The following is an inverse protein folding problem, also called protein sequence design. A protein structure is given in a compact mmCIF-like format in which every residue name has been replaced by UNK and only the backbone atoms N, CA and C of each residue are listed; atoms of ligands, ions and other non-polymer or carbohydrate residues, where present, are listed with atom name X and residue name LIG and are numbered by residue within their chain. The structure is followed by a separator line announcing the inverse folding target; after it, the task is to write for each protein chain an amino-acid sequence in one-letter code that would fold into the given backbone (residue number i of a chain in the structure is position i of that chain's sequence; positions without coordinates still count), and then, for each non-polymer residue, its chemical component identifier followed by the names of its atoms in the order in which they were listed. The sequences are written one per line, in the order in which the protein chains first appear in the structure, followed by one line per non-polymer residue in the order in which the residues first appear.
data_IF_350366499418
#
_entry.id   IF_350366499418
#
_cell.length_a   1.000
_cell.length_b   1.000
_cell.length_c   1.000
_cell.angle_alpha   90.00
_cell.angle_beta   90.00
_cell.angle_gamma   90.00
#
_symmetry.space_group_name_H-M   'P 1'
#
loop_
_entity.id
_entity.type
_entity.pdbx_description
1 polymer ?
#
# COMPACT_ATOMS: atom_id res chain seq x y z
N UNK A 1 4.16 -31.67 6.43
CA UNK A 1 3.90 -32.09 4.78
C UNK A 1 4.31 -31.05 3.94
N UNK A 2 4.54 -31.36 2.73
CA UNK A 2 4.94 -30.68 1.47
C UNK A 2 3.98 -31.09 0.69
N UNK A 3 3.09 -29.64 0.10
CA UNK A 3 2.58 -29.27 -1.06
C UNK A 3 3.07 -28.56 -2.39
N UNK A 4 2.90 -28.57 -3.39
CA UNK A 4 2.97 -27.56 -4.38
C UNK A 4 1.36 -27.06 -5.19
N UNK A 5 1.71 -26.25 -4.89
CA UNK A 5 0.53 -25.26 -6.01
C UNK A 5 0.15 -24.86 -7.32
N UNK A 6 -0.48 -25.55 -8.12
CA UNK A 6 -0.13 -25.09 -9.61
C UNK A 6 -1.17 -24.41 -10.14
N UNK A 7 -1.06 -23.09 -10.40
CA UNK A 7 -2.23 -22.53 -11.41
C UNK A 7 -2.99 -22.66 -12.10
N UNK A 8 -4.08 -23.05 -11.89
CA UNK A 8 -5.09 -23.98 -12.88
C UNK A 8 -5.35 -23.37 -14.34
N UNK A 9 -5.22 -22.56 -14.61
CA UNK A 9 -5.49 -21.50 -15.62
C UNK A 9 -3.60 -20.98 -16.33
N UNK A 10 -3.17 -21.32 -17.55
CA UNK A 10 -1.70 -20.72 -17.88
C UNK A 10 -1.89 -19.94 -18.80
N UNK A 11 -3.39 -19.76 -19.72
CA UNK A 11 -3.58 -18.42 -19.95
C UNK A 11 -3.52 -16.82 -19.66
N UNK A 12 -2.79 -15.98 -20.20
CA UNK A 12 -2.55 -15.33 -19.58
C UNK A 12 -1.85 -14.38 -18.45
N UNK A 13 -1.09 -15.28 -18.32
CA UNK A 13 0.12 -15.12 -17.11
C UNK A 13 1.08 -13.91 -17.78
N UNK A 14 1.65 -12.91 -16.75
CA UNK A 14 2.49 -12.06 -16.91
C UNK A 14 3.61 -12.36 -17.67
N UNK A 15 4.26 -13.69 -16.74
CA UNK A 15 5.03 -14.07 -16.25
C UNK A 15 6.11 -13.89 -14.90
N UNK A 16 5.62 -12.92 -14.36
CA UNK A 16 5.53 -12.56 -13.22
C UNK A 16 5.92 -13.90 -11.78
N UNK A 17 6.71 -14.02 -11.10
CA UNK A 17 6.08 -14.92 -10.25
C UNK A 17 5.21 -14.65 -8.86
N UNK A 18 4.26 -15.58 -8.39
CA UNK A 18 3.10 -15.40 -7.39
C UNK A 18 3.97 -14.89 -6.61
N UNK A 19 3.06 -13.77 -5.58
CA UNK A 19 3.05 -14.05 -4.75
C UNK A 19 2.79 -14.53 -3.68
N UNK A 20 2.62 -14.79 -2.59
CA UNK A 20 2.70 -15.28 -1.32
C UNK A 20 2.36 -15.20 0.00
N UNK A 21 1.67 -15.48 0.89
CA UNK A 21 1.47 -14.42 2.26
C UNK A 21 0.79 -15.06 2.88
N UNK A 22 1.07 -15.45 4.16
CA UNK A 22 0.09 -16.06 5.48
C UNK A 22 0.11 -15.26 6.79
N UNK A 23 -1.36 -15.73 7.39
CA UNK A 23 -1.50 -15.05 8.53
C UNK A 23 -2.32 -16.15 9.45
N UNK A 24 -1.85 -16.69 10.38
CA UNK A 24 -2.05 -18.16 11.29
C UNK A 24 -2.23 -19.08 9.81
N UNK A 25 -3.75 -19.09 10.14
CA UNK A 25 -4.81 -20.00 8.81
C UNK A 25 -5.15 -19.81 7.96
N UNK A 26 -4.69 -18.37 7.58
CA UNK A 26 -4.91 -17.86 6.30
C UNK A 26 -3.01 -17.97 5.55
N UNK A 27 -3.85 -18.80 4.12
CA UNK A 27 -2.49 -18.29 2.68
C UNK A 27 -3.63 -17.76 1.86
N UNK A 28 -2.49 -16.75 1.48
CA UNK A 28 -3.53 -15.94 0.10
C UNK A 28 -2.23 -16.54 -0.72
N UNK A 29 -2.36 -16.31 -1.95
CA UNK A 29 -1.67 -16.21 -3.42
C UNK A 29 -2.30 -14.85 -4.66
N UNK A 30 -1.27 -14.45 -5.00
CA UNK A 30 -1.84 -13.46 -5.61
C UNK A 30 -0.78 -13.69 -7.14
N UNK A 31 -2.01 -13.99 -8.08
CA UNK A 31 -0.80 -14.15 -9.62
C UNK A 31 -1.48 -13.39 -10.90
N UNK A 32 -0.35 -12.96 -10.88
CA UNK A 32 -0.24 -11.34 -11.86
C UNK A 32 -0.79 -12.09 -13.26
N UNK A 33 -2.03 -11.45 -13.87
CA UNK A 33 -2.32 -11.46 -15.41
C UNK A 33 -1.86 -10.78 -16.55
N UNK A 34 -2.30 -10.53 -17.68
CA UNK A 34 -2.25 -9.38 -18.23
C UNK A 34 -2.88 -8.10 -18.28
N UNK A 35 -4.08 -8.59 -17.42
CA UNK A 35 -5.17 -7.98 -17.23
C UNK A 35 -5.02 -7.67 -15.98
N UNK A 36 -4.79 -7.80 -14.99
CA UNK A 36 -4.62 -7.35 -13.44
C UNK A 36 -4.27 -8.45 -12.38
N UNK A 37 -4.79 -8.72 -11.95
CA UNK A 37 -4.24 -9.86 -10.23
C UNK A 37 -5.13 -10.63 -10.03
N UNK A 38 -5.26 -11.89 -9.96
CA UNK A 38 -5.99 -12.80 -9.71
C UNK A 38 -5.63 -13.63 -7.83
N UNK A 39 -6.62 -13.42 -6.82
CA UNK A 39 -5.78 -13.42 -6.00
C UNK A 39 -6.89 -14.82 -5.30
N UNK A 40 -6.17 -15.47 -4.21
CA UNK A 40 -6.82 -17.05 -4.09
C UNK A 40 -6.52 -17.20 -2.79
N UNK A 41 -7.24 -17.47 -2.15
CA UNK A 41 -7.14 -18.62 -0.73
C UNK A 41 -6.93 -19.35 -0.45
N UNK A 42 -5.43 -20.49 -0.13
CA UNK A 42 -5.39 -21.58 -0.49
C UNK A 42 -5.29 -22.24 1.33
N UNK A 43 -6.01 -23.35 1.11
CA UNK A 43 -5.61 -24.62 2.92
C UNK A 43 -4.08 -24.33 3.00
N UNK A 44 -3.89 -24.12 4.34
CA UNK A 44 -2.41 -24.33 4.41
C UNK A 44 -1.83 -25.52 4.61
N UNK A 45 -2.79 -26.83 4.89
CA UNK A 45 -2.61 -28.16 5.09
C UNK A 45 -2.38 -28.90 3.45
N UNK A 46 -2.67 -28.06 2.91
CA UNK A 46 -3.28 -29.08 1.53
C UNK A 46 -3.01 -28.45 0.53
N UNK A 47 -2.93 -26.90 0.41
CA UNK A 47 -2.56 -26.39 -0.84
C UNK A 47 -3.65 -25.99 -1.67
N UNK A 48 -4.88 -26.57 -1.66
CA UNK A 48 -6.40 -26.58 -1.65
C UNK A 48 -6.89 -25.28 -1.72
N UNK A 49 -7.60 -24.59 -3.32
CA UNK A 49 -8.39 -23.49 -2.72
C UNK A 49 -9.34 -23.80 -1.68
N UNK A 50 -9.77 -22.59 -1.30
CA UNK A 50 -10.55 -22.70 0.01
C UNK A 50 -11.80 -21.74 -0.35
N UNK A 51 -11.86 -21.03 -1.19
CA UNK A 51 -12.66 -20.50 -1.89
C UNK A 51 -13.28 -20.84 -3.30
N UNK A 52 -14.99 -21.01 -3.04
CA UNK A 52 -15.49 -22.01 -3.52
C UNK A 52 -15.92 -21.30 -5.34
N UNK A 53 -15.64 -20.53 -5.16
CA UNK A 53 -15.98 -19.52 -6.59
C UNK A 53 -14.46 -18.93 -7.15
N UNK A 54 -14.60 -18.96 -8.57
CA UNK A 54 -13.19 -17.81 -9.33
C UNK A 54 -12.79 -17.06 -8.32
N UNK A 55 -11.54 -17.35 -8.73
CA UNK A 55 -10.30 -16.29 -8.25
C UNK A 55 -10.84 -14.81 -8.16
N UNK A 56 -10.73 -14.07 -6.98
CA UNK A 56 -10.83 -12.44 -6.64
C UNK A 56 -10.02 -11.77 -7.76
N UNK A 57 -10.31 -11.52 -8.75
CA UNK A 57 -9.84 -10.42 -9.86
C UNK A 57 -9.64 -8.80 -9.44
N UNK A 58 -8.47 -8.57 -8.95
CA UNK A 58 -8.07 -7.40 -9.26
C UNK A 58 -7.35 -6.59 -10.46
N UNK A 59 -8.79 -5.49 -10.74
CA UNK A 59 -8.17 -4.61 -11.92
C UNK A 59 -6.97 -3.46 -11.25
N UNK A 60 -6.14 -4.02 -10.96
CA UNK A 60 -4.55 -3.47 -11.07
C UNK A 60 -3.44 -4.41 -11.34
N UNK A 61 -2.53 -3.27 -12.03
CA UNK A 61 -1.13 -3.98 -12.97
C UNK A 61 -0.37 -4.73 -11.72
N UNK A 62 -0.90 -4.38 -10.70
CA UNK A 62 0.10 -5.31 -9.25
C UNK A 62 -0.75 -5.00 -8.34
N UNK A 63 -0.46 -5.84 -7.33
CA UNK A 63 -0.76 -5.88 -6.15
C UNK A 63 0.52 -6.53 -5.04
N UNK A 64 0.40 -6.04 -4.46
CA UNK A 64 1.76 -6.38 -2.77
C UNK A 64 1.32 -6.92 -2.02
N UNK A 65 0.80 -8.81 -2.02
CA UNK A 65 0.18 -9.22 -0.89
C UNK A 65 1.33 -8.60 0.67
N UNK A 66 2.62 -8.27 0.92
CA UNK A 66 3.54 -7.72 1.54
C UNK A 66 2.80 -6.31 2.46
N UNK A 67 1.39 -6.08 1.75
CA UNK A 67 1.30 -4.72 2.21
C UNK A 67 -0.47 -5.12 2.54
N UNK A 68 -0.51 -6.23 2.35
CA UNK A 68 -1.83 -6.45 2.49
C UNK A 68 -2.21 -6.77 4.29
N UNK A 69 -3.33 -6.85 4.79
CA UNK A 69 -3.06 -7.30 6.06
C UNK A 69 -4.60 -8.07 6.12
N UNK A 70 -4.97 -8.84 7.35
CA UNK A 70 -6.57 -9.07 8.12
C UNK A 70 -6.79 -9.44 9.08
N UNK A 71 -8.27 -9.00 9.18
CA UNK A 71 -9.23 -9.32 10.50
C UNK A 71 -9.52 -10.38 10.64
N UNK A 72 -10.63 -10.92 11.44
CA UNK A 72 -11.11 -12.37 11.57
C UNK A 72 -12.02 -12.59 10.29
N UNK A 73 -12.71 -11.59 9.60
CA UNK A 73 -13.73 -11.85 8.75
C UNK A 73 -13.44 -11.65 7.40
N UNK A 74 -12.12 -10.54 7.31
CA UNK A 74 -11.63 -9.74 5.62
C UNK A 74 -10.70 -9.70 5.62
N UNK A 75 -10.09 -9.69 4.00
CA UNK A 75 -8.53 -9.74 4.18
C UNK A 75 -9.03 -7.97 3.19
N UNK A 76 -7.78 -6.88 3.79
CA UNK A 76 -7.72 -5.79 2.89
C UNK A 76 -5.99 -5.82 1.88
N UNK A 77 -6.96 -5.53 0.70
CA UNK A 77 -5.57 -5.65 0.04
C UNK A 77 -5.51 -3.86 -0.77
N UNK A 78 -4.30 -3.33 -0.62
CA UNK A 78 -3.93 -2.34 -1.83
C UNK A 78 -3.83 -2.74 -3.00
N UNK A 79 -4.56 -2.28 -4.20
CA UNK A 79 -4.56 -2.73 -5.64
C UNK A 79 -4.47 -1.59 -6.48
N UNK A 80 -3.38 -0.86 -6.48
CA UNK A 80 -2.98 0.35 -6.92
C UNK A 80 -3.68 1.58 -6.61
N UNK A 81 -4.62 2.63 -6.80
CA UNK A 81 -5.30 3.80 -6.18
C UNK A 81 -7.14 2.99 -5.56
N UNK A 82 -6.83 1.78 -4.91
CA UNK A 82 -7.76 0.99 -4.39
C UNK A 82 -7.58 0.25 -3.52
N UNK A 83 -8.40 0.23 -2.34
CA UNK A 83 -8.27 -0.62 -0.96
C UNK A 83 -9.46 -1.94 -1.25
N UNK A 84 -9.04 -2.83 -1.67
CA UNK A 84 -10.06 -3.64 -1.82
C UNK A 84 -10.67 -4.70 -0.14
N UNK A 85 -11.62 -4.64 0.26
CA UNK A 85 -12.50 -5.65 1.41
C UNK A 85 -12.71 -6.64 0.60
N UNK A 86 -11.97 -7.84 0.76
CA UNK A 86 -12.96 -9.31 0.60
C UNK A 86 -13.08 -10.07 1.17
N UNK A 87 -14.11 -10.83 1.74
CA UNK A 87 -14.61 -11.63 2.61
C UNK A 87 -13.66 -12.78 2.45
N UNK A 88 -13.00 -13.23 4.00
CA UNK A 88 -12.02 -14.28 4.21
C UNK A 88 -12.63 -15.53 4.45
N UNK A 89 -13.87 -16.20 4.16
CA UNK A 89 -14.51 -16.68 4.20
C UNK A 89 -14.99 -17.38 2.30
N UNK A 90 -15.39 -16.12 1.78
CA UNK A 90 -15.78 -16.32 0.08
C UNK A 90 -14.77 -15.90 -0.95
N UNK A 91 -13.82 -15.28 -0.40
CA UNK A 91 -13.34 -13.84 -1.34
C UNK A 91 -13.94 -12.70 -1.95
N UNK A 92 -15.31 -13.02 -1.74
CA UNK A 92 -15.93 -11.42 -2.64
C UNK A 92 -15.65 -10.13 -1.76
N UNK A 93 -15.72 -9.31 -2.64
CA UNK A 93 -15.58 -7.95 -2.75
C UNK A 93 -16.49 -7.68 -1.59
N UNK A 94 -16.32 -7.30 -0.76
CA UNK A 94 -17.46 -6.68 0.32
C UNK A 94 -17.55 -5.21 0.12
N UNK A 95 -16.38 -4.38 -0.09
CA UNK A 95 -16.34 -2.94 -0.44
C UNK A 95 -15.70 -2.47 -1.07
N UNK A 96 -15.00 -1.62 -1.80
CA UNK A 96 -13.65 -0.51 -2.44
C UNK A 96 -13.72 0.61 -2.11
N UNK A 97 -12.73 1.41 -1.98
CA UNK A 97 -12.09 2.51 -1.36
C UNK A 97 -11.54 2.82 -1.94
N UNK A 98 -11.57 4.26 -3.04
CA UNK A 98 -10.36 4.74 -3.24
C UNK A 98 -9.17 5.60 -2.68
N UNK A 99 -8.07 5.00 -3.14
CA UNK A 99 -6.67 5.78 -2.27
C UNK A 99 -6.00 6.68 -3.01
N UNK A 100 -5.78 7.98 -2.67
CA UNK A 100 -5.08 8.79 -3.19
C UNK A 100 -3.82 8.50 -4.27
N UNK A 101 -3.45 9.18 -5.22
CA UNK A 101 -2.41 8.88 -6.03
C UNK A 101 -1.16 8.98 -5.06
N UNK A 102 -0.03 7.81 -4.98
CA UNK A 102 0.66 7.58 -4.46
C UNK A 102 2.22 8.06 -4.57
N UNK A 103 1.88 9.37 -6.00
CA UNK A 103 3.10 9.81 -6.13
C UNK A 103 4.16 9.30 -7.42
N UNK A 104 4.41 7.58 -7.30
CA UNK A 104 5.10 7.10 -7.71
C UNK A 104 5.74 6.26 -6.31
N UNK A 105 5.86 6.39 -5.28
CA UNK A 105 5.77 5.65 -4.27
C UNK A 105 5.25 4.17 -4.50
N UNK A 106 6.20 3.13 -4.11
CA UNK A 106 5.46 1.78 -4.29
C UNK A 106 4.19 0.99 -3.96
N UNK A 107 2.94 2.26 -3.73
CA UNK A 107 2.05 1.64 -3.29
C UNK A 107 1.50 2.03 -2.02
N UNK A 108 0.79 1.42 -1.60
CA UNK A 108 -0.07 1.55 0.20
C UNK A 108 0.18 0.44 0.19
N UNK A 109 0.22 0.47 2.25
CA UNK A 109 0.25 -0.21 2.62
C UNK A 109 -0.88 -0.14 3.68
N UNK A 110 -1.33 -1.72 4.05
CA UNK A 110 -2.74 -1.56 5.07
C UNK A 110 -2.60 -2.12 6.13
N UNK A 111 -2.99 -1.86 7.58
CA UNK A 111 -3.22 -2.74 8.84
C UNK A 111 -4.44 -2.51 9.47
N UNK A 112 -4.93 -3.79 9.96
CA UNK A 112 -6.46 -4.07 9.97
C UNK A 112 -6.00 -4.15 11.81
N UNK A 113 -7.04 -3.32 12.30
CA UNK A 113 -7.43 -2.85 13.85
C UNK A 113 -9.34 -3.63 14.09
N UNK A 114 -9.62 -3.39 15.10
CA UNK A 114 -10.69 -4.12 15.27
C UNK A 114 -11.35 -3.24 15.17
N UNK A 115 -11.59 -1.68 15.39
CA UNK A 115 -12.33 -0.54 15.01
C UNK A 115 -12.28 0.18 14.03
N UNK A 116 -10.83 0.23 13.42
CA UNK A 116 -10.57 0.70 11.83
C UNK A 116 -9.53 0.29 11.20
N UNK A 117 -9.57 0.41 9.84
CA UNK A 117 -8.41 -0.11 9.31
C UNK A 117 -7.57 1.15 8.79
N UNK A 118 -6.36 1.10 8.79
CA UNK A 118 -5.27 1.97 8.49
C UNK A 118 -4.51 2.12 6.88
N UNK A 119 -4.74 2.73 5.83
CA UNK A 119 -3.96 2.33 4.76
C UNK A 119 -2.85 3.60 5.05
N UNK A 120 -1.35 3.80 4.44
CA UNK A 120 -0.72 4.75 4.23
C UNK A 120 0.41 4.56 3.35
N UNK A 121 1.22 5.08 2.63
CA UNK A 121 2.06 5.14 1.27
C UNK A 121 2.94 4.07 2.37
N UNK A 122 3.88 3.37 0.97
CA UNK A 122 5.05 2.46 1.30
C UNK A 122 6.29 3.15 1.90
N UNK A 123 6.20 4.79 1.50
CA UNK A 123 7.20 5.71 2.03
C UNK A 123 6.56 6.66 2.03
N UNK A 124 6.97 7.83 3.08
CA UNK A 124 6.29 9.04 3.20
C UNK A 124 6.68 9.80 1.98
N UNK A 125 5.69 10.89 1.58
CA UNK A 125 5.51 11.60 0.49
C UNK A 125 6.41 12.99 0.92
N UNK A 126 7.10 13.29 -0.26
CA UNK A 126 7.76 14.36 -0.55
C UNK A 126 6.41 15.72 -0.35
N UNK A 127 6.88 16.61 0.45
CA UNK A 127 5.66 17.54 0.63
C UNK A 127 5.39 18.53 -0.82
N UNK A 128 6.50 18.60 -1.87
CA UNK A 128 6.02 18.84 -3.15
C UNK A 128 6.66 17.92 -3.98
N UNK A 129 6.21 17.62 -5.37
CA UNK A 129 6.43 16.73 -6.24
C UNK A 129 8.03 17.09 -6.34
N UNK A 130 9.30 16.28 -6.87
CA UNK A 130 10.18 16.38 -7.66
C UNK A 130 10.56 16.92 -8.96
N UNK A 131 9.24 16.49 -9.72
CA UNK A 131 9.59 17.32 -10.73
C UNK A 131 8.98 19.21 -10.76
N UNK A 132 7.91 19.22 -9.75
CA UNK A 132 7.48 21.14 -9.53
C UNK A 132 9.48 21.49 -8.77
N UNK A 133 9.56 20.73 -7.88
CA UNK A 133 10.77 21.33 -7.32
C UNK A 133 12.71 21.24 -8.54
N UNK A 134 12.42 20.47 -9.63
CA UNK A 134 13.02 20.62 -10.53
C UNK A 134 13.04 21.76 -11.59
N UNK A 135 11.35 21.70 -11.89
CA UNK A 135 11.07 23.09 -12.80
C UNK A 135 11.18 24.74 -12.06
N UNK A 136 11.41 24.51 -10.49
CA UNK A 136 11.35 26.01 -10.07
C UNK A 136 12.71 26.04 -10.12
N UNK A 137 13.89 24.89 -9.87
CA UNK A 137 15.16 25.25 -9.67
C UNK A 137 16.05 25.69 -11.06
N UNK A 138 15.05 24.69 -12.68
CA UNK A 138 15.74 25.86 -13.75
C UNK A 138 15.16 26.61 -14.34
N UNK A 139 13.90 27.29 -13.85
CA UNK A 139 13.89 28.34 -13.65
C UNK A 139 14.65 29.54 -12.89
N UNK A 140 14.84 29.58 -11.54
CA UNK A 140 16.08 30.04 -11.06
C UNK A 140 17.03 30.33 -11.63
N UNK A 141 17.80 29.07 -12.10
CA UNK A 141 18.87 29.37 -12.49
C UNK A 141 19.04 30.42 -13.93
N UNK A 142 17.43 29.93 -14.47
CA UNK A 142 17.38 30.67 -15.96
C UNK A 142 17.85 32.53 -15.77
N UNK A 143 17.21 32.31 -14.54
CA UNK A 143 16.75 34.18 -14.27
C UNK A 143 17.94 34.81 -13.67
N UNK A 144 18.61 33.46 -13.48
CA UNK A 144 20.22 34.33 -12.70
C UNK A 144 21.08 33.22 -12.97
N UNK A 145 21.90 33.11 -13.98
CA UNK A 145 22.67 31.63 -14.07
C UNK A 145 24.11 31.86 -13.13
N UNK A 146 23.84 32.11 -11.54
CA UNK A 146 24.99 32.68 -11.02
C UNK A 146 25.63 31.29 -10.43
N UNK A 147 26.45 30.15 -10.78
CA UNK A 147 27.01 29.35 -10.23
C UNK A 147 27.33 29.28 -8.68
N UNK A 148 27.49 30.70 -7.60
CA UNK A 148 27.88 30.73 -6.39
C UNK A 148 26.34 30.40 -5.83
N UNK A 149 25.42 30.87 -6.44
CA UNK A 149 24.05 30.66 -5.91
C UNK A 149 23.66 28.89 -6.08
N UNK A 150 24.39 27.97 -6.70
CA UNK A 150 24.14 26.40 -6.37
C UNK A 150 24.10 26.18 -5.12
N UNK A 151 25.05 26.46 -3.80
CA UNK A 151 24.89 25.63 -2.57
C UNK A 151 23.66 26.08 -2.12
N UNK A 152 23.12 27.19 -2.40
CA UNK A 152 21.53 27.50 -2.03
C UNK A 152 20.51 27.06 -2.67
N UNK A 153 20.77 26.84 -3.93
CA UNK A 153 19.55 25.82 -4.50
C UNK A 153 19.90 24.25 -4.41
N UNK A 154 21.25 23.82 -3.83
CA UNK A 154 21.16 22.02 -3.45
C UNK A 154 20.42 22.41 -1.77
N UNK A 155 20.68 23.32 -1.20
CA UNK A 155 19.83 23.09 -0.08
C UNK A 155 18.33 23.04 -0.12
N UNK A 156 17.81 23.91 -1.08
CA UNK A 156 15.98 23.73 -1.34
C UNK A 156 16.10 22.51 -1.60
N UNK A 157 16.69 21.74 -2.73
CA UNK A 157 16.55 20.39 -3.21
C UNK A 157 16.38 19.41 -1.87
N UNK A 158 17.55 19.79 -1.18
CA UNK A 158 17.65 18.77 0.20
C UNK A 158 16.34 18.86 1.40
N UNK A 159 15.76 20.19 1.32
CA UNK A 159 14.84 20.20 2.20
C UNK A 159 13.42 19.96 1.82
N UNK A 160 13.34 20.42 0.49
CA UNK A 160 12.21 19.73 -0.48
C UNK A 160 11.97 17.84 -0.54
N UNK A 161 13.41 17.20 -0.25
CA UNK A 161 13.07 15.89 0.60
C UNK A 161 13.64 15.39 1.34
N UNK A 162 13.93 16.18 1.84
CA UNK A 162 13.72 15.55 3.52
C UNK A 162 12.42 15.72 4.08
N UNK A 163 11.80 16.93 4.26
CA UNK A 163 10.68 17.14 4.52
C UNK A 163 9.60 16.92 3.73
N UNK A 164 8.58 15.66 4.50
CA UNK A 164 7.88 14.56 3.85
C UNK A 164 6.68 14.65 4.67
N UNK A 165 5.67 14.13 4.38
CA UNK A 165 4.43 13.71 4.83
C UNK A 165 3.61 12.61 4.81
N UNK A 166 2.95 12.27 5.72
CA UNK A 166 2.52 10.42 5.60
C UNK A 166 1.32 10.82 5.43
N UNK A 167 0.75 10.56 4.76
CA UNK A 167 -0.76 10.96 4.52
C UNK A 167 -1.83 8.91 5.48
N UNK A 168 -1.77 9.26 6.11
CA UNK A 168 -2.63 7.94 6.98
C UNK A 168 -4.14 8.34 7.17
N UNK A 169 -4.70 7.19 6.10
CA UNK A 169 -6.29 7.23 6.07
C UNK A 169 -6.88 6.06 7.16
N UNK A 170 -7.80 6.70 7.72
CA UNK A 170 -8.62 5.78 8.35
C UNK A 170 -9.86 5.46 7.53
N UNK A 171 -10.33 3.69 7.75
CA UNK A 171 -11.35 3.56 6.98
C UNK A 171 -12.33 2.63 8.07
N UNK A 172 -13.56 3.01 7.81
CA UNK A 172 -14.92 1.57 8.68
C UNK A 172 -14.30 0.49 7.94
N UNK A 173 -14.04 -0.59 8.56
CA UNK A 173 -13.84 -2.17 8.51
C UNK A 173 -14.74 -2.18 7.49
N UNK A 174 -16.01 -2.13 8.15
CA UNK A 174 -17.90 -3.18 7.46
C UNK A 174 -17.83 -2.35 6.32
N UNK A 175 -17.77 -1.27 6.42
CA UNK A 175 -18.44 -0.20 4.92
C UNK A 175 -17.76 0.14 4.08
N UNK A 176 -16.24 0.25 4.34
CA UNK A 176 -15.16 1.26 3.87
C UNK A 176 -15.03 2.46 3.59
N UNK A 177 -16.09 2.92 4.49
CA UNK A 177 -15.92 4.69 4.46
C UNK A 177 -15.18 4.88 5.23
N UNK A 178 -14.41 6.31 4.31
CA UNK A 178 -13.11 7.13 5.22
C UNK A 178 -13.65 7.58 6.02
N UNK A 179 -13.38 7.16 7.10
CA UNK A 179 -13.49 7.83 8.32
C UNK A 179 -12.27 9.49 8.84
N UNK A 180 -11.47 9.32 8.84
CA UNK A 180 -10.44 10.26 8.67
C UNK A 180 -8.99 10.05 7.50
N UNK A 181 -8.68 11.35 7.42
CA UNK A 181 -7.45 12.21 7.39
C UNK A 181 -6.22 12.31 7.83
N UNK A 182 -5.20 11.64 7.98
CA UNK A 182 -4.23 12.48 8.94
C UNK A 182 -2.52 12.77 8.64
N UNK A 183 -2.56 13.48 8.06
CA UNK A 183 -0.91 13.89 7.31
C UNK A 183 0.11 13.98 8.53
N UNK A 184 1.08 13.16 8.36
CA UNK A 184 2.11 13.27 9.47
C UNK A 184 3.51 13.27 9.31
N UNK A 185 3.79 14.75 9.70
CA UNK A 185 5.02 15.15 9.24
C UNK A 185 6.13 13.99 9.51
N UNK A 186 6.78 13.54 8.30
CA UNK A 186 7.75 12.79 8.59
C UNK A 186 9.30 13.52 8.26
N UNK A 187 10.71 12.74 8.59
CA UNK A 187 12.25 13.01 8.07
C UNK A 187 12.07 11.72 7.52
N UNK A 188 12.63 11.96 6.16
CA UNK A 188 12.99 10.73 5.30
C UNK A 188 12.06 9.73 4.82
N UNK A 189 11.88 9.06 3.92
CA UNK A 189 10.81 8.01 3.51
C UNK A 189 10.56 6.86 4.22
N UNK A 190 11.08 6.23 5.27
CA UNK A 190 10.43 5.15 6.59
C UNK A 190 9.01 5.22 7.07
N UNK A 191 8.78 4.87 6.74
CA UNK A 191 7.15 4.51 7.84
C UNK A 191 7.19 3.03 8.29
N UNK A 192 5.94 3.38 9.24
CA UNK A 192 5.71 1.98 9.62
C UNK A 192 4.66 2.57 10.22
N UNK A 193 3.00 1.35 10.49
CA UNK A 193 2.46 1.39 11.05
C UNK A 193 1.96 0.22 11.48
N UNK A 194 1.44 -0.08 12.95
CA UNK A 194 0.49 -1.33 13.53
C UNK A 194 -0.31 -0.67 14.28
N UNK A 195 -0.92 -1.72 14.50
CA UNK A 195 -2.21 -1.95 16.07
C UNK A 195 -1.30 -2.45 17.45
N UNK A 196 -1.09 -1.26 18.46
CA UNK A 196 -1.16 -1.78 19.86
C UNK A 196 -2.37 -1.78 20.75
N UNK A 197 -2.96 -3.48 20.72
CA UNK A 197 -4.16 -3.60 20.52
C UNK A 197 -5.50 -2.57 20.09
N UNK A 198 -5.82 -1.76 20.30
CA UNK A 198 -7.23 -0.55 19.81
C UNK A 198 -6.72 0.57 19.31
N UNK A 199 -5.14 0.66 19.79
CA UNK A 199 -4.66 2.27 19.24
C UNK A 199 -3.78 1.93 18.01
N UNK A 200 -4.08 2.65 16.92
CA UNK A 200 -2.95 2.35 15.90
C UNK A 200 -1.52 3.54 15.91
N UNK A 201 -0.71 3.15 16.00
CA UNK A 201 0.68 3.54 16.25
C UNK A 201 1.20 3.51 14.68
N UNK A 202 1.38 4.96 13.97
CA UNK A 202 2.54 5.46 13.45
C UNK A 202 4.19 5.78 13.46
N UNK A 203 4.90 5.10 13.10
CA UNK A 203 6.26 5.38 13.10
C UNK A 203 6.93 6.47 11.83
N UNK A 204 7.64 7.27 12.00
CA UNK A 204 8.13 7.97 10.87
C UNK A 204 9.97 7.72 11.02
N UNK A 205 10.81 8.42 10.36
CA UNK A 205 12.17 8.59 10.56
C UNK A 205 12.50 9.26 11.73
N UNK A 206 11.42 10.22 12.06
CA UNK A 206 11.79 11.02 13.68
C UNK A 206 10.96 11.24 14.27
N UNK A 207 9.70 10.39 14.32
CA UNK A 207 8.86 10.35 15.71
C UNK A 207 8.41 9.17 15.40
N UNK A 208 7.05 9.46 16.64
CA UNK A 208 6.08 8.02 16.45
C UNK A 208 4.76 8.72 17.34
N UNK A 209 3.83 8.51 16.36
CA UNK A 209 2.48 9.47 16.95
C UNK A 209 1.05 7.73 16.67
N UNK A 210 1.17 8.26 18.31
CA UNK A 210 -0.51 7.22 18.41
C UNK A 210 -1.97 8.05 18.24
N UNK A 211 -2.35 7.74 17.35
CA UNK A 211 -4.13 8.12 16.49
C UNK A 211 -4.98 7.40 17.30
N UNK A 212 -5.80 7.95 18.26
CA UNK A 212 -6.91 7.85 18.81
C UNK A 212 -8.39 7.75 18.62
#
# INVERSE_FOLDING_TARGET
MRWAYEVDRDDGLSGEPPQARAWGDVLLVAVRRNTGVEIERLGPADGKRVWSDEPVFADADRVDLRAADTDADRVYVPAANKLLALALGTGKTLWEADLPDARGTCGWVVRAGKTCVIAYPVEALPAEPPGAVWARLVRAFRAEPFVWRLPGLAATLYDAWVVRAVPVLLFDPESGKRLARIDIPARGPSVAAWFDADTAVVATGDRVVWLK
#
